data_IF_619543053119
#
_entry.id   IF_619543053119
#
_cell.length_a   1.000
_cell.length_b   1.000
_cell.length_c   1.000
_cell.angle_alpha   90.00
_cell.angle_beta   90.00
_cell.angle_gamma   90.00
#
_symmetry.space_group_name_H-M   'P 1'
#
loop_
_entity.id
_entity.type
_entity.pdbx_description
1 polymer ?
#
# COMPACT_ATOMS: atom_id res chain seq x y z
N UNK A 1 18.33 -15.59 -26.89
CA UNK A 1 17.11 -15.80 -26.43
C UNK A 1 16.98 -16.53 -25.42
N UNK A 2 17.00 -16.25 -24.15
CA UNK A 2 16.60 -17.38 -22.66
C UNK A 2 15.29 -17.32 -22.73
N UNK A 3 14.98 -18.76 -22.67
CA UNK A 3 13.36 -19.02 -22.16
C UNK A 3 13.26 -18.99 -20.35
N UNK A 4 12.60 -18.42 -19.63
CA UNK A 4 12.05 -18.84 -18.11
C UNK A 4 10.88 -19.07 -18.01
N UNK A 5 10.53 -19.99 -17.36
CA UNK A 5 9.61 -20.15 -16.77
C UNK A 5 9.19 -19.90 -15.09
N UNK A 6 8.05 -18.96 -14.95
CA UNK A 6 7.77 -18.74 -13.84
C UNK A 6 6.88 -19.31 -13.37
N UNK A 7 6.45 -19.93 -12.49
CA UNK A 7 5.18 -20.49 -11.70
C UNK A 7 5.05 -19.64 -10.03
N UNK A 8 3.81 -19.55 -9.84
CA UNK A 8 3.63 -18.73 -8.66
C UNK A 8 2.41 -19.04 -8.10
N UNK A 9 2.12 -19.79 -6.75
CA UNK A 9 1.42 -20.37 -5.99
C UNK A 9 0.48 -19.15 -5.31
N UNK A 10 -0.59 -18.62 -4.62
CA UNK A 10 -1.27 -17.69 -4.06
C UNK A 10 -2.34 -18.73 -2.98
N UNK A 11 -1.84 -18.09 -1.91
CA UNK A 11 -3.03 -18.15 -0.84
C UNK A 11 -3.97 -17.15 -1.14
N UNK A 12 -5.53 -17.47 -1.14
CA UNK A 12 -6.36 -16.27 -1.70
C UNK A 12 -7.38 -16.74 -0.36
N UNK A 13 -7.88 -15.30 0.24
CA UNK A 13 -8.83 -15.27 1.48
C UNK A 13 -9.74 -14.33 0.66
N UNK A 14 -11.25 -15.27 1.33
CA UNK A 14 -12.49 -14.57 0.84
C UNK A 14 -12.71 -13.04 1.55
N UNK A 15 -11.71 -12.91 3.01
CA UNK A 15 -12.19 -11.75 3.22
C UNK A 15 -10.99 -11.52 4.53
N UNK A 16 -10.96 -9.99 5.04
CA UNK A 16 -10.43 -9.78 5.94
C UNK A 16 -9.92 -10.82 7.21
N UNK A 17 -11.03 -11.24 7.80
CA UNK A 17 -11.67 -11.48 8.90
C UNK A 17 -10.56 -12.98 8.76
N UNK A 18 -10.13 -13.44 7.62
CA UNK A 18 -9.08 -14.97 7.38
C UNK A 18 -7.83 -15.20 7.61
N UNK A 19 -7.20 -13.80 7.39
CA UNK A 19 -6.23 -13.24 7.36
C UNK A 19 -5.98 -13.50 9.04
N UNK A 20 -4.63 -13.87 9.19
CA UNK A 20 -3.70 -13.78 10.22
C UNK A 20 -4.07 -12.03 10.66
N UNK A 21 -4.11 -12.59 12.15
CA UNK A 21 -4.44 -11.18 12.81
C UNK A 21 -3.63 -9.73 12.69
N UNK A 22 -2.17 -10.23 12.54
CA UNK A 22 -1.54 -8.86 12.06
C UNK A 22 -1.60 -8.31 11.05
N UNK A 23 -1.83 -8.93 9.85
CA UNK A 23 -2.24 -8.69 8.83
C UNK A 23 -3.56 -8.04 8.65
N UNK A 24 -4.51 -8.35 9.41
CA UNK A 24 -5.77 -8.14 9.01
C UNK A 24 -6.16 -6.71 9.98
N UNK A 25 -4.56 -6.21 10.71
CA UNK A 25 -4.94 -4.90 10.86
C UNK A 25 -3.88 -3.77 10.08
N UNK A 26 -3.12 -4.51 9.47
CA UNK A 26 -2.61 -3.87 8.09
C UNK A 26 -3.49 -3.75 6.92
N UNK A 27 -4.40 -5.05 7.14
CA UNK A 27 -5.78 -4.08 6.02
C UNK A 27 -6.51 -3.36 6.35
N UNK A 28 -6.91 -3.34 7.29
CA UNK A 28 -7.66 -1.96 8.07
C UNK A 28 -6.90 -0.64 7.88
N UNK A 29 -5.73 -0.47 8.32
CA UNK A 29 -5.49 0.56 7.75
C UNK A 29 -5.28 1.00 6.52
N UNK A 30 -4.65 0.53 5.97
CA UNK A 30 -4.62 0.33 4.08
C UNK A 30 -6.16 0.56 3.37
N UNK A 31 -6.85 0.26 3.90
CA UNK A 31 -8.52 0.88 3.93
C UNK A 31 -8.76 2.13 4.35
N UNK A 32 -8.23 2.32 5.67
CA UNK A 32 -8.29 3.81 6.00
C UNK A 32 -7.83 4.85 4.93
N UNK A 33 -6.62 4.33 4.63
CA UNK A 33 -5.95 5.68 4.56
C UNK A 33 -6.33 5.66 3.11
N UNK A 34 -6.97 4.30 2.18
CA UNK A 34 -7.66 4.18 1.04
C UNK A 34 -8.30 5.78 0.74
N UNK A 35 -9.32 5.78 1.75
CA UNK A 35 -10.59 6.49 1.81
C UNK A 35 -10.05 8.61 1.53
N UNK A 36 -9.11 8.64 2.18
CA UNK A 36 -8.30 10.35 2.10
C UNK A 36 -7.40 10.36 0.67
N UNK A 37 -7.53 9.14 -0.36
CA UNK A 37 -6.72 9.09 -1.63
C UNK A 37 -7.17 10.63 -2.26
N UNK A 38 -6.05 10.89 -2.91
CA UNK A 38 -5.89 12.60 -3.99
C UNK A 38 -6.05 11.44 -5.29
N UNK A 39 -7.08 11.22 -5.62
CA UNK A 39 -7.10 10.57 -7.15
C UNK A 39 -8.56 11.32 -8.12
N UNK A 40 -8.80 12.47 -7.96
CA UNK A 40 -9.48 13.19 -9.00
C UNK A 40 -9.79 12.96 -10.48
N UNK A 41 -8.20 12.39 -10.90
CA UNK A 41 -8.43 11.88 -12.62
C UNK A 41 -8.65 10.58 -12.53
N UNK A 42 -8.43 9.57 -12.04
CA UNK A 42 -8.42 8.21 -12.62
C UNK A 42 -9.31 7.72 -11.23
N UNK A 43 -10.10 8.25 -10.70
CA UNK A 43 -10.85 8.09 -9.48
C UNK A 43 -10.61 6.20 -9.13
N UNK A 44 -9.12 6.25 -9.15
CA UNK A 44 -9.11 4.94 -8.84
C UNK A 44 -8.28 4.75 -7.81
N UNK A 45 -8.92 5.03 -6.09
CA UNK A 45 -8.07 5.29 -5.25
C UNK A 45 -7.64 3.81 -4.44
N UNK A 46 -6.26 4.33 -3.75
CA UNK A 46 -5.49 3.35 -3.97
C UNK A 46 -4.70 3.40 -1.79
N UNK A 47 -4.59 2.69 -0.75
CA UNK A 47 -4.13 3.07 0.34
C UNK A 47 -3.06 1.55 0.24
N UNK A 48 -2.31 2.09 1.09
CA UNK A 48 -1.32 1.25 1.30
C UNK A 48 -0.46 1.13 2.91
N UNK A 49 -0.36 0.24 3.95
CA UNK A 49 0.15 0.60 5.21
C UNK A 49 1.82 -0.38 5.57
N UNK A 50 2.27 -0.06 5.82
CA UNK A 50 3.32 -0.77 5.77
C UNK A 50 4.21 -1.04 7.64
N UNK A 51 4.00 -2.15 8.37
CA UNK A 51 4.85 -1.92 9.55
C UNK A 51 6.02 -2.17 9.48
N UNK A 52 6.56 -1.28 10.63
CA UNK A 52 8.31 -1.10 10.69
C UNK A 52 8.41 -2.18 11.78
N UNK A 53 10.05 -2.03 11.68
CA UNK A 53 10.28 -3.61 12.58
C UNK A 53 10.20 -2.91 14.46
N UNK A 54 9.48 -1.64 14.35
CA UNK A 54 9.41 -1.40 15.94
C UNK A 54 7.93 -1.67 16.11
N UNK A 55 6.89 -2.14 15.58
CA UNK A 55 5.82 -2.32 15.43
C UNK A 55 4.63 -0.96 14.98
N UNK A 56 5.59 0.26 14.41
CA UNK A 56 4.56 1.32 14.00
C UNK A 56 4.44 1.11 12.37
N UNK A 57 2.89 1.63 12.31
CA UNK A 57 2.29 1.27 11.30
C UNK A 57 2.49 2.84 10.20
N UNK A 58 2.70 2.54 9.31
CA UNK A 58 3.10 4.12 8.40
C UNK A 58 1.87 3.63 7.20
N UNK A 59 1.24 5.02 7.12
CA UNK A 59 0.18 4.51 6.09
C UNK A 59 0.41 5.40 4.74
N UNK A 60 0.22 5.22 3.65
CA UNK A 60 0.14 6.36 2.37
C UNK A 60 -1.40 5.50 1.99
N UNK A 61 -1.44 6.87 0.56
CA UNK A 61 -2.68 6.58 -0.06
C UNK A 61 -2.10 7.70 -1.06
N UNK A 62 -2.69 6.81 -2.45
CA UNK A 62 -2.04 7.52 -4.07
C UNK A 62 -2.42 8.47 -4.00
N UNK A 63 -1.66 9.39 -4.53
CA UNK A 63 -1.76 11.26 -4.76
C UNK A 63 -1.47 11.83 -6.04
N UNK A 64 -2.50 12.03 -6.77
CA UNK A 64 -2.32 12.42 -8.21
C UNK A 64 -2.22 13.70 -8.66
N UNK A 65 -1.63 13.78 -9.63
CA UNK A 65 -1.56 15.44 -9.70
C UNK A 65 -1.98 15.58 -11.43
N UNK A 66 -1.91 17.04 -11.92
CA UNK A 66 -2.46 17.33 -13.18
C UNK A 66 -1.56 16.60 -14.16
N UNK A 67 -0.21 17.11 -13.76
CA UNK A 67 0.75 16.53 -14.72
C UNK A 67 0.76 14.93 -14.25
N UNK A 68 0.24 14.51 -15.00
CA UNK A 68 0.35 12.27 -14.51
C UNK A 68 1.75 11.75 -14.38
N UNK A 69 2.92 12.42 -15.10
CA UNK A 69 4.22 11.49 -13.92
C UNK A 69 4.43 12.09 -13.21
N UNK A 70 3.78 12.71 -11.93
CA UNK A 70 3.87 13.52 -10.88
C UNK A 70 3.15 12.72 -9.85
N UNK A 71 2.72 11.97 -10.79
CA UNK A 71 1.36 11.32 -9.43
C UNK A 71 2.06 10.42 -8.29
N UNK A 72 2.26 10.13 -7.21
CA UNK A 72 2.83 8.99 -6.48
C UNK A 72 1.67 7.88 -6.21
N UNK A 73 1.94 7.36 -5.62
CA UNK A 73 1.52 5.65 -5.68
C UNK A 73 1.27 5.23 -4.00
N UNK A 74 0.27 4.87 -3.70
CA UNK A 74 -0.01 4.61 -2.01
C UNK A 74 1.37 4.13 -1.44
N UNK A 75 2.21 3.02 -2.04
CA UNK A 75 3.45 2.26 -1.70
C UNK A 75 4.29 3.46 -1.62
N UNK A 76 4.44 4.29 -2.45
CA UNK A 76 5.59 5.23 -2.54
C UNK A 76 5.28 6.53 -0.98
N UNK A 77 4.39 6.74 -1.01
CA UNK A 77 3.97 7.83 -0.25
C UNK A 77 4.24 6.91 1.26
N UNK A 78 3.73 5.59 1.22
CA UNK A 78 3.74 5.01 3.15
C UNK A 78 5.59 5.12 3.15
N UNK A 79 6.17 4.47 1.88
CA UNK A 79 7.75 3.96 2.09
C UNK A 79 8.88 5.38 2.64
N UNK A 80 7.81 6.84 1.85
CA UNK A 80 8.74 7.80 2.12
C UNK A 80 8.45 8.74 3.35
N UNK A 81 6.86 8.30 3.90
CA UNK A 81 6.70 8.62 4.95
C UNK A 81 7.42 8.22 6.20
N UNK A 82 7.57 6.74 5.67
CA UNK A 82 8.22 5.84 6.82
C UNK A 82 9.93 6.76 7.05
N UNK A 83 10.71 6.68 5.64
CA UNK A 83 11.90 7.13 5.54
C UNK A 83 11.86 8.52 6.42
N UNK A 84 11.16 9.58 6.19
CA UNK A 84 10.99 10.35 6.91
C UNK A 84 10.74 11.21 8.14
N UNK A 85 9.78 10.04 8.99
CA UNK A 85 9.42 10.49 10.02
C UNK A 85 9.86 8.63 11.06
N UNK A 86 10.28 7.74 10.85
CA UNK A 86 11.08 6.97 11.16
C UNK A 86 12.43 6.47 10.36
N UNK A 87 13.53 7.17 10.49
CA UNK A 87 14.85 7.36 9.61
C UNK A 87 15.53 5.66 10.75
N UNK A 88 15.24 5.16 11.35
CA UNK A 88 16.03 4.72 12.26
C UNK A 88 15.96 2.71 12.18
#
# INVERSE_FOLDING_TARGET
MKKQKIEIALEVFESISELPKDIQELMNKAQQARENAYAPYSRFRVGAAVRLSSGEIVIGNNQENAAFPSGLCAERVAVFSAGANFPN
#
